data_IF_986187612027
#
_entry.id   IF_986187612027
#
_cell.length_a   1.000
_cell.length_b   1.000
_cell.length_c   1.000
_cell.angle_alpha   90.00
_cell.angle_beta   90.00
_cell.angle_gamma   90.00
#
_symmetry.space_group_name_H-M   'P 1'
#
loop_
_entity.id
_entity.type
_entity.pdbx_description
1 polymer ?
#
# COMPACT_ATOMS: atom_id res chain seq x y z
N UNK A 1 9.91 8.31 -19.47
CA UNK A 1 10.90 8.81 -17.93
C UNK A 1 9.90 8.52 -17.23
N UNK A 2 9.95 7.94 -15.81
CA UNK A 2 9.15 8.15 -14.94
C UNK A 2 9.82 9.59 -14.12
N UNK A 3 9.02 10.08 -13.40
CA UNK A 3 9.74 11.19 -12.58
C UNK A 3 9.54 10.86 -11.14
N UNK A 4 10.39 10.31 -10.43
CA UNK A 4 10.26 10.76 -9.15
C UNK A 4 10.35 11.65 -8.09
N UNK A 5 9.11 12.46 -7.91
CA UNK A 5 9.93 13.58 -7.14
C UNK A 5 10.54 13.15 -6.17
N UNK A 6 11.09 14.10 -5.33
CA UNK A 6 11.93 14.19 -4.28
C UNK A 6 11.30 14.06 -3.01
N UNK A 7 11.95 12.94 -2.29
CA UNK A 7 10.46 12.88 -1.25
C UNK A 7 10.23 14.13 -0.27
N UNK A 8 8.93 14.32 0.05
CA UNK A 8 8.44 15.58 0.48
C UNK A 8 8.84 14.85 2.11
N UNK A 9 8.29 16.02 2.86
CA UNK A 9 7.87 15.32 4.44
C UNK A 9 7.84 14.29 5.13
N UNK A 10 8.39 13.15 5.57
CA UNK A 10 7.84 11.89 6.08
C UNK A 10 6.77 12.17 6.77
N UNK A 11 5.73 11.24 7.06
CA UNK A 11 4.34 11.32 7.68
C UNK A 11 5.18 11.41 9.64
N UNK A 12 4.48 12.24 10.05
CA UNK A 12 4.62 12.99 11.26
C UNK A 12 3.06 12.43 12.37
N UNK A 13 3.37 11.32 13.31
CA UNK A 13 2.08 11.55 13.95
C UNK A 13 2.46 13.06 14.77
N UNK A 14 0.71 13.62 14.70
CA UNK A 14 1.03 14.96 15.44
C UNK A 14 0.84 14.69 17.19
N UNK A 15 0.78 15.23 18.23
CA UNK A 15 0.87 14.78 19.39
C UNK A 15 -0.62 14.70 19.91
N UNK A 16 -1.24 15.45 19.00
CA UNK A 16 -2.92 14.70 19.36
C UNK A 16 -3.47 13.51 18.11
N UNK A 17 -3.10 12.81 18.36
CA UNK A 17 -3.40 11.08 18.70
C UNK A 17 -4.24 10.56 17.05
N UNK A 18 -4.00 11.50 16.25
CA UNK A 18 -5.11 11.31 15.34
C UNK A 18 -5.04 11.87 14.05
N UNK A 19 -4.30 13.05 13.84
CA UNK A 19 -3.98 13.21 12.18
C UNK A 19 -2.76 13.01 11.87
N UNK A 20 -2.64 12.36 11.17
CA UNK A 20 -1.01 12.35 10.20
C UNK A 20 -1.18 13.01 8.96
N UNK A 21 0.01 13.75 9.19
CA UNK A 21 0.52 15.21 8.26
C UNK A 21 1.74 14.49 7.55
N UNK A 22 1.59 15.15 6.32
CA UNK A 22 2.92 14.43 5.10
C UNK A 22 2.77 13.90 4.20
N UNK A 23 3.73 13.68 3.72
CA UNK A 23 4.39 12.38 2.48
C UNK A 23 4.38 11.05 2.96
N UNK A 24 3.55 10.07 2.78
CA UNK A 24 4.16 8.62 2.76
C UNK A 24 4.44 8.14 1.24
N UNK A 25 5.51 7.08 0.97
CA UNK A 25 5.39 6.61 -0.07
C UNK A 25 5.92 5.01 0.46
N UNK A 26 5.37 4.02 0.00
CA UNK A 26 5.86 2.62 -0.43
C UNK A 26 5.83 2.21 -1.44
N UNK A 27 6.70 1.27 -1.97
CA UNK A 27 6.42 -0.09 -3.01
C UNK A 27 6.56 -1.53 -2.43
N UNK A 28 5.47 -1.90 -2.78
CA UNK A 28 5.54 -3.69 -2.51
C UNK A 28 5.67 -4.06 -3.78
N UNK A 29 6.14 -5.46 -3.67
CA UNK A 29 6.83 -6.53 -4.28
C UNK A 29 6.46 -8.01 -4.23
N UNK A 30 5.59 -8.30 -4.95
CA UNK A 30 5.26 -9.80 -4.40
C UNK A 30 5.52 -10.62 -5.67
N UNK A 31 6.18 -11.92 -5.07
CA UNK A 31 6.70 -12.88 -6.12
C UNK A 31 6.98 -14.19 -5.35
N UNK A 32 7.00 -14.88 -6.36
CA UNK A 32 7.04 -16.70 -5.98
C UNK A 32 8.15 -17.15 -5.22
N UNK A 33 9.49 -16.03 -5.16
CA UNK A 33 10.96 -16.36 -4.66
C UNK A 33 11.32 -15.33 -4.67
N UNK A 34 12.00 -15.76 -3.46
CA UNK A 34 13.05 -14.08 -2.86
C UNK A 34 13.48 -13.35 -3.59
N UNK A 35 14.16 -13.62 -4.83
CA UNK A 35 15.52 -13.27 -5.35
C UNK A 35 14.73 -13.48 -6.75
N UNK A 36 15.42 -12.42 -7.26
CA UNK A 36 15.14 -12.40 -8.88
C UNK A 36 13.98 -13.14 -9.96
N UNK A 37 12.81 -13.02 -9.10
CA UNK A 37 11.67 -13.51 -9.59
C UNK A 37 10.95 -12.28 -10.06
N UNK A 38 10.32 -12.64 -11.49
CA UNK A 38 9.15 -11.92 -11.95
C UNK A 38 7.60 -11.53 -10.99
N UNK A 39 7.65 -10.06 -10.48
CA UNK A 39 6.74 -9.90 -9.78
C UNK A 39 5.05 -10.44 -10.07
N UNK A 40 4.34 -11.42 -9.24
CA UNK A 40 2.78 -11.54 -9.65
C UNK A 40 2.28 -10.20 -9.46
N UNK A 41 2.69 -9.60 -8.43
CA UNK A 41 1.70 -7.77 -8.21
C UNK A 41 3.10 -7.07 -7.73
N UNK A 42 3.07 -6.42 -8.26
CA UNK A 42 3.85 -4.79 -7.57
C UNK A 42 2.84 -3.73 -7.42
N UNK A 43 2.80 -2.89 -6.34
CA UNK A 43 2.01 -1.83 -5.98
C UNK A 43 3.18 -0.73 -5.21
N UNK A 44 3.58 0.09 -6.00
CA UNK A 44 3.60 1.68 -5.29
C UNK A 44 2.74 2.61 -5.19
N UNK A 45 2.88 3.20 -4.16
CA UNK A 45 1.82 3.91 -3.45
C UNK A 45 2.51 5.30 -2.77
N UNK A 46 2.40 6.30 -3.45
CA UNK A 46 2.17 7.89 -2.63
C UNK A 46 1.56 8.78 -2.06
N UNK A 47 1.19 8.86 -1.06
CA UNK A 47 -0.19 9.79 0.05
C UNK A 47 0.35 11.30 -0.18
N UNK A 48 -0.38 11.94 -0.06
CA UNK A 48 -0.20 13.36 1.00
C UNK A 48 -1.25 13.54 1.94
N UNK A 49 -1.43 13.85 2.98
CA UNK A 49 -2.17 13.96 4.44
C UNK A 49 -2.13 14.94 5.12
N UNK A 50 -3.19 15.60 5.12
CA UNK A 50 -3.35 16.75 6.09
C UNK A 50 -4.49 16.99 6.77
N UNK A 51 -3.91 16.57 8.45
CA UNK A 51 -5.00 16.52 9.12
C UNK A 51 -5.43 15.37 9.09
N UNK A 52 -4.91 14.00 8.55
CA UNK A 52 -5.72 12.79 8.50
C UNK A 52 -6.31 12.53 7.08
N UNK A 53 -6.51 13.42 6.55
CA UNK A 53 -7.39 13.34 5.35
C UNK A 53 -6.52 13.64 4.18
N UNK A 54 -6.32 12.57 3.20
CA UNK A 54 -5.84 12.16 2.28
C UNK A 54 -5.93 13.39 0.58
N UNK A 55 -5.23 14.21 0.69
CA UNK A 55 -5.13 15.63 -0.38
C UNK A 55 -4.54 14.81 -1.55
N UNK A 56 -3.81 13.87 -1.37
CA UNK A 56 -3.66 13.68 -2.94
C UNK A 56 -3.03 11.92 -3.04
N UNK A 57 -3.40 11.01 -3.53
CA UNK A 57 -3.23 9.65 -4.27
C UNK A 57 -2.30 9.84 -5.26
N UNK A 58 -1.55 9.02 -5.62
CA UNK A 58 -0.61 8.27 -6.50
C UNK A 58 -0.43 6.94 -6.45
N UNK A 59 -0.72 6.23 -7.15
CA UNK A 59 -1.06 4.59 -6.95
C UNK A 59 -0.74 3.74 -8.52
N UNK A 60 0.59 3.53 -8.63
CA UNK A 60 1.29 2.25 -9.97
C UNK A 60 0.91 1.18 -9.33
N UNK A 61 0.43 0.06 -10.24
CA UNK A 61 0.28 -0.98 -10.28
C UNK A 61 0.78 -2.11 -11.55
N UNK A 62 1.65 -3.00 -11.28
CA UNK A 62 1.93 -3.88 -12.47
C UNK A 62 1.66 -5.60 -12.00
N UNK A 63 2.27 -6.17 -12.83
CA UNK A 63 0.96 -7.60 -13.15
C UNK A 63 -0.01 -7.73 -13.27
N UNK A 64 -1.04 -6.38 -13.40
CA UNK A 64 -2.65 -6.77 -13.71
C UNK A 64 -2.76 -6.24 -15.29
N UNK A 65 -2.08 -5.71 -15.79
CA UNK A 65 -2.09 -5.55 -17.05
C UNK A 65 -0.73 -5.88 -18.13
N UNK A 66 -0.91 -6.14 -19.51
CA UNK A 66 0.60 -5.58 -20.12
C UNK A 66 1.71 -4.89 -20.12
N UNK A 67 1.19 -3.76 -19.58
CA UNK A 67 2.42 -2.91 -18.99
C UNK A 67 2.01 -1.91 -17.46
N UNK A 68 2.38 -1.46 -16.46
CA UNK A 68 2.33 -0.74 -15.48
C UNK A 68 1.44 0.37 -15.81
N UNK A 69 0.18 0.42 -14.86
CA UNK A 69 -0.75 0.74 -15.21
C UNK A 69 -1.16 2.30 -13.62
N UNK A 70 -1.58 2.79 -13.85
CA UNK A 70 -1.96 3.42 -12.35
C UNK A 70 -3.63 3.29 -12.10
N UNK A 71 -3.87 3.50 -10.61
CA UNK A 71 -5.21 2.69 -10.41
C UNK A 71 -6.30 4.34 -10.20
N UNK A 72 -6.57 4.72 -11.50
CA UNK A 72 -7.20 6.25 -10.80
C UNK A 72 -8.44 6.27 -10.16
N UNK A 73 -9.01 5.47 -10.67
CA UNK A 73 -10.38 5.15 -9.70
C UNK A 73 -9.97 4.79 -8.21
N UNK A 74 -9.60 3.98 -8.10
CA UNK A 74 -8.77 4.08 -6.40
C UNK A 74 -8.18 5.26 -5.98
N UNK A 75 -7.60 5.96 -6.94
CA UNK A 75 -6.74 7.34 -6.17
C UNK A 75 -8.00 8.18 -5.99
N UNK A 76 -9.23 8.30 -6.67
CA UNK A 76 -10.25 9.08 -6.85
C UNK A 76 -10.90 8.67 -5.52
N UNK A 77 -10.82 7.41 -4.93
CA UNK A 77 -11.82 7.01 -4.39
C UNK A 77 -11.60 7.57 -3.05
N UNK A 78 -9.47 7.61 -2.72
CA UNK A 78 -8.97 7.85 -1.59
C UNK A 78 -9.03 9.68 -1.25
N UNK A 79 -8.66 10.41 -2.33
CA UNK A 79 -8.46 11.80 -2.24
C UNK A 79 -10.08 12.48 -1.94
N UNK A 80 -9.96 13.40 -1.15
CA UNK A 80 -10.45 14.19 0.26
C UNK A 80 -11.38 12.95 1.39
N UNK A 81 -11.33 11.47 1.54
CA UNK A 81 -11.64 10.86 2.34
C UNK A 81 -10.25 11.14 3.79
N UNK A 82 -10.73 10.66 5.02
CA UNK A 82 -10.06 10.81 6.07
C UNK A 82 -9.04 9.04 6.02
N UNK A 83 -7.95 8.91 6.32
CA UNK A 83 -7.36 8.13 6.20
C UNK A 83 -7.60 7.02 7.24
N UNK A 84 -8.55 6.39 7.27
CA UNK A 84 -9.13 5.34 8.58
C UNK A 84 -8.86 3.59 7.65
N UNK A 85 -9.11 2.98 8.57
CA UNK A 85 -9.30 1.32 8.49
C UNK A 85 -10.56 1.42 7.51
N UNK A 86 -11.60 2.00 7.52
CA UNK A 86 -12.60 2.30 6.40
C UNK A 86 -12.31 2.48 5.53
N UNK A 87 -11.92 3.87 5.19
CA UNK A 87 -11.69 4.22 3.78
C UNK A 87 -10.87 3.67 3.19
N UNK A 88 -9.35 2.53 3.98
CA UNK A 88 -8.81 2.08 3.15
C UNK A 88 -9.12 0.99 2.89
N UNK A 89 -10.16 -0.02 3.60
CA UNK A 89 -10.61 -1.05 3.49
C UNK A 89 -11.99 -0.92 1.82
N UNK A 90 -12.31 0.12 1.56
CA UNK A 90 -13.17 0.74 0.57
C UNK A 90 -12.38 1.15 -0.71
N UNK A 91 -11.30 1.76 -0.46
CA UNK A 91 -10.46 1.86 -1.55
C UNK A 91 -9.68 0.69 -2.18
N UNK A 92 -9.69 -0.25 -1.34
CA UNK A 92 -8.97 -1.85 -1.22
C UNK A 92 -9.57 -2.68 -2.14
N UNK A 93 -11.43 -2.31 -1.92
CA UNK A 93 -12.42 -3.06 -2.45
C UNK A 93 -12.52 -1.98 -4.40
N UNK A 94 -12.48 -1.41 -4.31
CA UNK A 94 -11.84 -0.03 -5.55
C UNK A 94 -11.17 -0.72 -6.09
N UNK A 95 -9.76 -1.15 -5.70
CA UNK A 95 -8.60 -1.53 -6.76
C UNK A 95 -8.75 -2.75 -6.89
N UNK A 96 -9.60 -3.73 -6.07
CA UNK A 96 -9.52 -5.13 -6.73
C UNK A 96 -10.46 -5.45 -7.77
N UNK A 97 -11.73 -4.20 -7.99
CA UNK A 97 -12.59 -4.18 -9.11
C UNK A 97 -12.10 -3.53 -9.88
N UNK A 98 -10.85 -2.67 -10.31
CA UNK A 98 -10.21 -1.33 -10.92
C UNK A 98 -9.58 -1.89 -12.36
N UNK A 99 -8.69 -3.82 -12.17
CA UNK A 99 -8.14 -4.55 -13.18
C UNK A 99 -9.24 -5.92 -13.38
N UNK A 100 -8.83 -6.25 -14.69
CA UNK A 100 -9.00 -7.37 -14.84
C UNK A 100 -7.62 -8.33 -15.66
N UNK A 101 -7.14 -9.06 -14.22
CA UNK A 101 -5.68 -9.64 -14.72
C UNK A 101 -6.08 -10.79 -15.13
N UNK A 102 -4.97 -11.32 -16.10
CA UNK A 102 -5.07 -12.59 -16.62
C UNK A 102 -4.24 -13.45 -15.34
N UNK A 103 -4.54 -14.77 -15.55
CA UNK A 103 -3.87 -15.86 -14.58
C UNK A 103 -2.79 -16.18 -15.60
N UNK A 104 -1.83 -16.64 -14.89
CA UNK A 104 -0.66 -17.27 -15.61
C UNK A 104 0.87 -18.55 -15.07
N UNK A 105 1.33 -18.47 -14.99
CA UNK A 105 1.65 -19.40 -13.90
C UNK A 105 2.56 -19.04 -12.61
N UNK A 106 2.89 -17.51 -12.86
CA UNK A 106 2.89 -17.14 -11.41
C UNK A 106 1.79 -16.63 -10.90
N UNK A 107 0.82 -16.16 -10.87
CA UNK A 107 -0.17 -16.26 -10.23
C UNK A 107 -1.67 -16.41 -11.02
N UNK A 108 -2.68 -16.68 -10.31
CA UNK A 108 -4.18 -16.82 -10.75
C UNK A 108 -4.30 -15.25 -10.83
N UNK A 109 -5.65 -14.85 -11.62
CA UNK A 109 -6.31 -13.74 -11.69
C UNK A 109 -7.03 -13.30 -10.29
N UNK A 110 -8.07 -13.96 -10.17
CA UNK A 110 -8.25 -13.85 -8.30
C UNK A 110 -7.19 -13.64 -7.38
N UNK A 111 -5.69 -14.39 -6.68
CA UNK A 111 -5.10 -14.07 -6.29
C UNK A 111 -4.06 -12.83 -6.46
N UNK A 112 -4.22 -12.50 -7.74
CA UNK A 112 -3.71 -10.65 -7.85
C UNK A 112 -4.73 -9.86 -7.44
N UNK A 113 -6.18 -9.61 -8.12
CA UNK A 113 -6.83 -9.11 -6.92
C UNK A 113 -6.97 -8.93 -5.73
N UNK A 114 -6.85 -10.19 -4.96
CA UNK A 114 -6.52 -10.53 -3.70
C UNK A 114 -5.73 -9.84 -3.09
N UNK A 115 -4.85 -10.09 -3.29
CA UNK A 115 -2.98 -9.24 -3.34
C UNK A 115 -3.01 -7.64 -3.16
N UNK A 116 -3.68 -7.07 -3.73
CA UNK A 116 -3.62 -5.91 -4.14
C UNK A 116 -4.25 -4.96 -3.17
N UNK A 117 -5.57 -5.81 -3.16
CA UNK A 117 -6.51 -5.04 -1.62
C UNK A 117 -5.76 -5.46 -0.66
N UNK A 118 -5.38 -6.39 -0.24
CA UNK A 118 -4.14 -6.50 1.01
C UNK A 118 -3.18 -5.74 1.43
N UNK A 119 -2.43 -5.30 0.08
CA UNK A 119 -1.20 -4.73 0.25
C UNK A 119 -1.59 -3.11 0.11
N UNK A 120 -2.87 -2.50 -0.13
CA UNK A 120 -3.65 -1.70 0.16
C UNK A 120 -4.12 -1.11 1.84
N UNK A 121 -4.39 -2.27 2.15
CA UNK A 121 -5.01 -2.67 4.38
C UNK A 121 -3.44 -2.75 4.61
N UNK A 122 -2.39 -3.33 4.16
CA UNK A 122 -1.14 -3.44 4.77
C UNK A 122 -0.69 -2.01 4.73
N UNK A 123 -0.72 -1.27 3.81
CA UNK A 123 -0.20 0.55 3.45
C UNK A 123 -1.06 1.20 5.00
N UNK A 124 -1.82 1.22 4.95
CA UNK A 124 -2.64 2.01 6.18
C UNK A 124 -2.03 1.07 7.64
N UNK A 125 -2.24 0.39 7.69
CA UNK A 125 -1.43 -0.08 8.76
C UNK A 125 0.12 -0.06 9.58
N UNK A 126 0.71 0.18 8.31
CA UNK A 126 2.43 0.19 8.12
C UNK A 126 1.73 2.17 8.59
N UNK A 127 1.47 2.65 7.70
CA UNK A 127 1.37 4.18 8.00
C UNK A 127 0.97 4.56 9.23
N UNK A 128 -0.18 4.06 9.99
CA UNK A 128 -0.32 4.19 11.36
C UNK A 128 0.40 3.70 12.36
N UNK A 129 1.39 2.88 12.53
CA UNK A 129 2.16 2.08 13.33
C UNK A 129 1.26 1.08 13.85
N UNK A 130 0.36 0.61 12.99
CA UNK A 130 -0.33 -0.91 13.66
C UNK A 130 0.52 -1.86 13.10
N UNK A 131 0.61 -1.77 12.04
CA UNK A 131 1.40 -2.40 11.04
C UNK A 131 2.03 -3.85 11.48
N UNK A 132 1.53 -4.88 10.66
CA UNK A 132 2.90 -6.05 10.31
C UNK A 132 4.66 -5.73 10.98
N UNK A 133 4.84 -6.30 11.96
CA UNK A 133 6.43 -5.70 12.30
C UNK A 133 6.99 -6.71 11.41
N UNK A 134 7.97 -5.71 10.12
CA UNK A 134 9.33 -5.75 9.24
C UNK A 134 10.28 -6.70 9.99
N UNK A 135 9.97 -8.15 9.54
CA UNK A 135 10.82 -9.25 10.17
C UNK A 135 12.55 -8.69 9.70
N UNK A 136 12.95 -7.96 9.17
CA UNK A 136 14.32 -7.32 9.05
C UNK A 136 14.34 -6.27 10.10
N UNK A 137 13.55 -5.47 11.03
CA UNK A 137 13.84 -4.76 11.65
C UNK A 137 13.02 -4.98 12.97
N UNK A 138 12.53 -6.55 13.08
CA UNK A 138 11.98 -7.21 14.14
C UNK A 138 13.08 -7.32 15.39
N UNK A 139 13.26 -6.58 16.35
CA UNK A 139 13.64 -6.62 17.29
C UNK A 139 13.20 -8.08 18.25
N UNK A 140 13.84 -9.36 17.95
CA UNK A 140 13.52 -10.62 18.20
C UNK A 140 12.91 -10.67 20.23
N UNK A 141 13.79 -9.43 20.31
CA UNK A 141 13.70 -9.34 22.12
C UNK A 141 12.35 -8.75 22.41
N UNK A 142 11.45 -8.49 21.33
CA UNK A 142 10.13 -7.78 21.82
C UNK A 142 8.92 -8.80 21.24
N UNK A 143 9.63 -10.16 20.33
CA UNK A 143 8.52 -11.37 20.05
C UNK A 143 8.72 -12.29 21.37
N UNK A 144 9.84 -11.99 22.08
CA UNK A 144 9.82 -13.43 23.43
C UNK A 144 9.35 -12.69 24.75
N UNK A 145 8.77 -11.48 24.66
CA UNK A 145 8.70 -10.89 25.70
C UNK A 145 6.70 -10.99 26.31
N UNK A 146 5.91 -11.22 25.22
CA UNK A 146 4.92 -11.36 25.34
C UNK A 146 4.13 -13.14 25.72
N UNK A 147 5.34 -13.82 26.13
CA UNK A 147 4.92 -15.20 26.95
C UNK A 147 5.04 -15.36 28.43
N UNK A 148 5.35 -14.35 29.11
CA UNK A 148 4.97 -14.39 30.07
C UNK A 148 4.08 -14.62 30.78
#
# INVERSE_FOLDING_TARGET
HILVPPPGSPLVPQADATALNGEWLRAYKISKRFEDDISAVCLGLKLTLRDGVVTQASLGVGGVAATPVRAVRTEAALIGEPWTQASAAHAASVLQAEFSPISDMRASAHYRRTVLGNLLQRAWAESTGIGPINLEHADLAQLTGAAA
#
